data_IF_924006445048
#
_entry.id   IF_924006445048
#
_cell.length_a   1.000
_cell.length_b   1.000
_cell.length_c   1.000
_cell.angle_alpha   90.00
_cell.angle_beta   90.00
_cell.angle_gamma   90.00
#
_symmetry.space_group_name_H-M   'P 1'
#
loop_
_entity.id
_entity.type
_entity.pdbx_description
1 polymer ?
#
# COMPACT_ATOMS: atom_id res chain seq x y z
N UNK A 1 -4.77 6.23 -11.91
CA UNK A 1 -3.18 6.03 -11.83
C UNK A 1 -2.73 4.89 -11.10
N UNK A 2 -3.22 4.60 -10.10
CA UNK A 2 -3.06 3.11 -9.77
C UNK A 2 -3.19 1.70 -11.04
N UNK A 3 -4.14 1.70 -11.30
CA UNK A 3 -4.50 0.98 -12.57
C UNK A 3 -3.09 0.95 -13.65
N UNK A 4 -2.19 2.15 -14.08
CA UNK A 4 -1.32 1.89 -14.60
C UNK A 4 0.05 1.10 -13.94
N UNK A 5 0.23 1.37 -12.62
CA UNK A 5 0.73 0.79 -11.49
C UNK A 5 0.71 -1.01 -11.87
N UNK A 6 -0.55 -1.33 -11.68
CA UNK A 6 -0.80 -2.93 -11.57
C UNK A 6 -0.56 -3.14 -13.26
N UNK A 7 -0.82 -2.48 -13.91
CA UNK A 7 -0.79 -3.41 -15.60
C UNK A 7 0.75 -3.47 -15.89
N UNK A 8 1.58 -2.49 -15.41
CA UNK A 8 2.87 -2.63 -15.76
C UNK A 8 3.54 -4.58 -15.67
N UNK A 9 4.46 -4.73 -16.18
CA UNK A 9 4.25 -6.56 -16.99
C UNK A 9 5.57 -6.46 -15.52
N UNK A 10 6.37 -5.62 -15.08
CA UNK A 10 7.13 -5.83 -14.19
C UNK A 10 7.03 -5.70 -12.53
N UNK A 11 5.83 -4.68 -12.35
CA UNK A 11 4.77 -4.94 -11.37
C UNK A 11 4.63 -6.27 -11.28
N UNK A 12 3.86 -6.76 -12.11
CA UNK A 12 2.48 -7.91 -12.48
C UNK A 12 4.05 -9.52 -12.47
N UNK A 13 5.08 -9.34 -12.75
CA UNK A 13 5.92 -10.24 -12.22
C UNK A 13 6.57 -10.54 -10.77
N UNK A 14 6.70 -9.37 -9.83
CA UNK A 14 7.25 -9.14 -8.60
C UNK A 14 5.27 -9.69 -8.14
N UNK A 15 4.57 -9.04 -8.45
CA UNK A 15 2.84 -9.57 -7.40
C UNK A 15 2.85 -11.16 -7.38
N UNK A 16 2.87 -11.21 -8.86
CA UNK A 16 3.16 -12.82 -9.00
C UNK A 16 3.95 -13.70 -7.92
N UNK A 17 5.22 -13.82 -7.94
CA UNK A 17 6.23 -13.74 -6.98
C UNK A 17 6.06 -13.97 -5.98
N UNK A 18 5.89 -12.90 -5.13
CA UNK A 18 4.93 -12.46 -4.22
C UNK A 18 3.91 -13.59 -3.47
N UNK A 19 2.97 -13.84 -4.67
CA UNK A 19 1.47 -14.63 -4.46
C UNK A 19 2.27 -15.69 -4.98
N UNK A 20 3.04 -16.47 -5.42
CA UNK A 20 3.35 -18.20 -5.37
C UNK A 20 4.29 -18.50 -4.72
N UNK A 21 5.45 -17.69 -4.16
CA UNK A 21 6.67 -17.81 -3.64
C UNK A 21 6.21 -18.13 -2.27
N UNK A 22 6.66 -18.52 -0.78
CA UNK A 22 6.38 -18.22 0.50
C UNK A 22 7.46 -17.49 0.85
N UNK A 23 7.12 -16.95 1.70
CA UNK A 23 8.62 -16.25 2.18
C UNK A 23 9.09 -14.72 1.50
N UNK A 24 8.07 -14.05 0.68
CA UNK A 24 8.14 -12.99 -0.01
C UNK A 24 6.79 -12.17 0.14
N UNK A 25 7.34 -10.68 -0.02
CA UNK A 25 6.49 -9.71 0.28
C UNK A 25 6.68 -8.73 -0.35
N UNK A 26 5.80 -8.41 -1.15
CA UNK A 26 5.80 -6.90 -2.11
C UNK A 26 5.99 -5.61 -1.26
N UNK A 27 7.20 -4.91 -1.58
CA UNK A 27 6.92 -3.47 -0.81
C UNK A 27 8.07 -2.52 -1.45
N UNK A 28 6.63 -1.37 -1.34
CA UNK A 28 7.57 -0.08 -2.14
C UNK A 28 8.27 0.73 -1.81
N UNK A 29 9.55 0.98 -2.25
CA UNK A 29 10.65 1.35 -2.45
C UNK A 29 11.02 2.77 -3.50
N UNK A 30 11.02 4.19 -2.88
CA UNK A 30 11.14 5.28 -3.96
C UNK A 30 10.10 5.15 -5.29
N UNK A 31 9.00 4.48 -5.28
CA UNK A 31 8.18 4.47 -5.72
C UNK A 31 8.09 3.14 -6.47
N UNK A 32 9.22 2.43 -6.41
CA UNK A 32 9.08 1.07 -7.36
C UNK A 32 8.80 -0.36 -6.49
N UNK A 33 8.08 -1.04 -6.85
CA UNK A 33 7.61 -2.26 -6.00
C UNK A 33 8.98 -3.44 -6.15
N UNK A 34 9.12 -3.93 -4.89
CA UNK A 34 10.10 -5.18 -4.93
C UNK A 34 10.04 -6.57 -4.14
N UNK A 35 9.98 -7.33 -4.64
CA UNK A 35 9.85 -8.61 -3.84
C UNK A 35 11.27 -8.95 -2.68
N UNK A 36 10.42 -8.07 -1.59
CA UNK A 36 10.99 -8.75 -0.15
C UNK A 36 11.04 -9.61 0.29
N UNK A 37 12.68 -10.54 0.64
CA UNK A 37 12.08 -11.68 2.05
C UNK A 37 11.62 -11.28 3.35
N UNK A 38 10.65 -11.89 3.45
CA UNK A 38 9.49 -11.74 5.02
C UNK A 38 10.90 -11.42 6.24
N UNK A 39 12.11 -12.54 6.31
CA UNK A 39 13.10 -12.39 7.34
C UNK A 39 13.64 -11.32 6.82
N UNK A 40 13.93 -10.53 6.29
CA UNK A 40 14.38 -8.94 5.78
C UNK A 40 13.45 -7.69 5.86
N UNK A 41 12.24 -8.11 6.34
CA UNK A 41 11.17 -6.80 6.84
C UNK A 41 11.96 -5.50 7.17
N UNK A 42 12.39 -6.33 8.56
CA UNK A 42 12.88 -5.05 9.07
C UNK A 42 14.29 -4.27 8.87
N UNK A 43 14.62 -4.37 8.18
CA UNK A 43 16.20 -3.59 7.39
C UNK A 43 15.40 -2.85 6.13
N UNK A 44 13.96 -3.04 5.68
CA UNK A 44 13.33 -2.57 4.76
C UNK A 44 12.39 -1.64 5.71
N UNK A 45 12.81 -0.56 5.83
CA UNK A 45 11.72 0.18 6.97
C UNK A 45 10.93 1.25 5.69
N UNK A 46 9.49 1.23 6.09
CA UNK A 46 8.67 2.20 5.39
C UNK A 46 8.92 3.54 5.44
N UNK A 47 9.12 3.91 4.51
CA UNK A 47 10.19 5.64 4.34
C UNK A 47 9.16 6.19 4.58
N UNK A 48 8.74 7.52 5.69
CA UNK A 48 7.94 8.49 5.89
C UNK A 48 8.09 9.37 4.79
N UNK A 49 8.64 9.80 3.90
CA UNK A 49 8.82 10.60 2.58
C UNK A 49 8.18 10.10 1.61
N UNK A 50 7.26 9.08 1.32
CA UNK A 50 6.91 8.57 0.68
C UNK A 50 5.55 8.95 -0.31
N UNK A 51 5.32 9.30 -1.50
CA UNK A 51 3.78 9.66 -1.77
C UNK A 51 2.75 9.02 -1.16
N UNK A 52 1.56 9.82 -1.42
CA UNK A 52 0.18 9.11 -0.85
C UNK A 52 0.07 8.11 -1.64
N UNK A 53 0.35 8.35 -3.09
CA UNK A 53 -0.44 7.68 -4.32
C UNK A 53 0.73 6.07 -3.55
N UNK A 54 1.79 5.96 -3.29
CA UNK A 54 2.68 5.20 -2.67
C UNK A 54 2.91 4.01 -1.61
N UNK A 55 1.98 5.08 -0.41
CA UNK A 55 1.30 4.25 0.52
C UNK A 55 -0.10 3.58 -0.08
N UNK A 56 -0.98 4.17 -0.84
CA UNK A 56 -1.83 3.36 -1.00
C UNK A 56 -1.79 2.14 -2.09
N UNK A 57 -0.78 2.40 -2.94
CA UNK A 57 -0.41 0.99 -3.54
C UNK A 57 0.11 0.32 -2.93
N UNK A 58 0.98 0.55 -2.09
CA UNK A 58 1.67 -0.30 -0.82
C UNK A 58 0.65 -1.07 0.33
N UNK A 59 -0.62 -0.14 0.70
CA UNK A 59 -1.31 -1.26 1.29
C UNK A 59 -2.38 -2.05 0.08
N UNK A 60 -2.71 -1.35 -1.25
CA UNK A 60 -3.29 -2.23 -2.10
C UNK A 60 -2.58 -3.73 -2.29
N UNK A 61 -1.46 -3.54 -2.35
CA UNK A 61 -0.34 -4.89 -3.12
C UNK A 61 -0.03 -5.92 -1.44
N UNK A 62 -0.49 -5.71 -0.38
CA UNK A 62 -0.73 -6.36 0.72
C UNK A 62 -2.15 -7.08 0.45
N UNK A 63 -2.91 -6.61 -0.05
CA UNK A 63 -4.62 -6.97 -0.08
C UNK A 63 -5.76 -5.92 0.58
N UNK A 64 -5.09 -5.00 0.84
CA UNK A 64 -6.04 -3.92 2.10
C UNK A 64 -6.74 -3.42 0.28
N UNK A 65 -7.71 -2.53 1.30
CA UNK A 65 -8.80 -1.90 0.34
C UNK A 65 -8.93 -0.62 1.04
N UNK A 66 -7.99 0.42 0.27
CA UNK A 66 -8.08 2.00 0.85
C UNK A 66 -9.57 2.87 0.24
N UNK A 67 -10.27 3.15 0.71
CA UNK A 67 -11.89 4.22 0.49
C UNK A 67 -11.92 5.26 1.20
N UNK A 68 -12.68 6.04 0.74
CA UNK A 68 -12.73 7.32 0.89
C UNK A 68 -14.84 7.40 1.33
N UNK A 69 -14.98 7.09 2.86
CA UNK A 69 -16.03 6.87 3.33
C UNK A 69 -16.93 8.28 3.37
N UNK A 70 -18.14 8.51 4.18
CA UNK A 70 -19.19 9.43 3.89
C UNK A 70 -18.35 10.91 4.61
N UNK A 71 -18.03 10.96 5.85
CA UNK A 71 -17.61 12.27 6.06
C UNK A 71 -15.99 12.34 6.66
N UNK A 72 -15.62 12.40 4.74
CA UNK A 72 -14.02 12.63 4.46
C UNK A 72 -13.19 11.67 5.52
N UNK A 73 -13.62 10.74 5.90
CA UNK A 73 -12.36 9.95 6.36
C UNK A 73 -11.90 8.66 5.85
N UNK A 74 -10.69 8.13 5.58
CA UNK A 74 -10.38 7.44 4.97
C UNK A 74 -10.42 6.01 5.54
N UNK A 75 -11.06 4.80 4.96
CA UNK A 75 -11.06 3.42 5.71
C UNK A 75 -10.23 2.89 5.07
N UNK A 76 -9.41 1.87 5.55
CA UNK A 76 -8.76 0.95 5.22
C UNK A 76 -9.62 -0.32 5.77
N UNK A 77 -9.65 -1.12 4.52
CA UNK A 77 -10.11 -2.38 5.25
C UNK A 77 -9.24 -3.82 5.00
N UNK A 78 -8.57 -4.20 5.63
CA UNK A 78 -7.48 -5.51 5.70
C UNK A 78 -8.29 -6.79 4.83
N UNK A 79 -7.89 -7.33 4.52
CA UNK A 79 -8.70 -8.78 4.07
C UNK A 79 -8.85 -9.57 5.49
N UNK A 80 -9.83 -10.25 5.10
CA UNK A 80 -10.24 -11.60 6.01
C UNK A 80 -8.52 -12.25 6.67
N UNK A 81 -7.82 -12.70 6.33
CA UNK A 81 -6.62 -13.45 6.02
C UNK A 81 -5.64 -12.89 5.54
N UNK A 82 -3.94 -12.20 6.27
CA UNK A 82 -3.06 -12.01 5.68
C UNK A 82 -2.75 -13.34 5.44
N UNK A 83 -1.33 -12.82 4.28
CA UNK A 83 -0.94 -14.18 3.76
C UNK A 83 0.80 -14.63 4.80
N UNK A 84 1.03 -13.87 5.30
CA UNK A 84 2.00 -14.10 6.67
C UNK A 84 1.49 -13.40 7.63
N UNK A 85 2.40 -12.97 8.66
CA UNK A 85 2.49 -11.80 9.72
C UNK A 85 3.07 -11.08 9.50
N UNK A 86 4.52 -10.92 8.60
CA UNK A 86 5.20 -9.77 8.06
C UNK A 86 4.29 -9.18 7.13
N UNK A 87 3.44 -9.71 6.36
CA UNK A 87 2.03 -8.89 5.92
C UNK A 87 1.35 -8.14 6.10
N UNK A 88 0.99 -8.49 7.28
CA UNK A 88 0.49 -7.58 8.61
C UNK A 88 0.79 -6.86 9.22
N UNK A 89 2.04 -7.05 9.81
CA UNK A 89 2.94 -6.33 10.45
C UNK A 89 3.12 -4.99 9.10
N UNK A 90 3.30 -5.28 8.16
CA UNK A 90 3.53 -3.77 6.95
C UNK A 90 2.37 -3.36 6.61
N UNK A 91 1.50 -3.75 6.46
CA UNK A 91 0.43 -2.78 6.28
C UNK A 91 0.09 -2.25 7.55
N UNK A 92 0.36 -2.63 9.09
CA UNK A 92 -0.01 -1.76 10.00
C UNK A 92 1.32 -0.83 10.11
N UNK A 93 2.51 -1.03 9.54
CA UNK A 93 3.23 -0.04 9.59
C UNK A 93 2.98 1.07 8.84
N UNK A 94 2.47 0.83 6.97
CA UNK A 94 1.88 2.12 6.58
C UNK A 94 0.80 2.81 7.10
N UNK A 95 -0.09 1.99 7.78
CA UNK A 95 -1.27 2.93 8.25
C UNK A 95 -0.74 3.53 9.79
N UNK A 96 0.30 3.30 10.35
CA UNK A 96 0.90 4.34 11.39
C UNK A 96 1.18 5.28 10.86
N UNK A 97 2.02 5.20 9.54
CA UNK A 97 2.53 6.35 8.73
C UNK A 97 2.00 7.38 8.63
N UNK A 98 0.37 7.14 7.80
CA UNK A 98 -1.04 7.73 7.36
C UNK A 98 -1.27 8.25 8.59
N UNK A 99 -1.87 7.48 9.27
CA UNK A 99 -3.50 7.72 10.33
C UNK A 99 -2.53 8.27 11.55
N UNK A 100 -1.16 8.14 12.10
CA UNK A 100 -0.48 8.50 13.45
C UNK A 100 0.26 9.54 12.88
N UNK A 101 1.72 9.43 12.58
CA UNK A 101 2.78 10.07 12.31
C UNK A 101 2.50 10.95 11.38
N UNK A 102 2.14 11.27 10.36
CA UNK A 102 1.70 12.31 9.26
C UNK A 102 0.53 12.94 9.09
N UNK A 103 -0.82 12.32 10.25
CA UNK A 103 -2.23 12.43 9.72
C UNK A 103 -2.23 14.11 9.57
N UNK A 104 -1.76 15.28 9.65
CA UNK A 104 -1.72 16.47 9.51
C UNK A 104 -1.53 17.19 7.92
N UNK A 105 -0.46 16.40 7.63
CA UNK A 105 -0.07 16.81 6.16
C UNK A 105 -0.44 15.56 5.09
N UNK A 106 -0.58 14.49 5.71
CA UNK A 106 -0.93 12.94 4.57
C UNK A 106 -2.68 13.20 3.92
N UNK A 107 -3.23 13.27 5.70
CA UNK A 107 -4.89 13.37 5.34
C UNK A 107 -5.45 14.25 4.45
N UNK A 108 -5.03 15.44 3.83
CA UNK A 108 -6.21 16.01 2.77
C UNK A 108 -5.24 16.02 1.58
N UNK A 109 -4.18 15.49 1.25
CA UNK A 109 -3.61 14.66 -0.11
C UNK A 109 -4.19 13.04 -0.22
N UNK A 110 -4.18 12.35 0.29
CA UNK A 110 -5.33 11.17 1.24
C UNK A 110 -6.88 11.49 0.34
N UNK A 111 -7.46 12.33 1.02
CA UNK A 111 -9.07 12.45 0.60
C UNK A 111 -8.94 13.23 -0.63
N UNK A 112 -7.87 13.94 -1.28
CA UNK A 112 -7.74 14.81 -2.47
C UNK A 112 -7.40 13.17 -3.83
N UNK A 113 -6.94 12.47 -3.35
CA UNK A 113 -6.41 10.99 -4.01
C UNK A 113 -7.23 10.19 -4.26
N UNK A 114 -7.84 10.09 -3.41
CA UNK A 114 -9.38 9.25 -3.42
C UNK A 114 -10.24 9.64 -4.31
N UNK A 115 -10.80 11.17 -3.71
CA UNK A 115 -11.51 11.41 -4.65
C UNK A 115 -11.29 12.38 -6.38
N UNK A 116 -10.09 12.13 -6.37
CA UNK A 116 -9.88 11.85 -7.82
C UNK A 116 -10.16 10.72 -8.19
N UNK A 117 -9.39 9.06 -7.74
CA UNK A 117 -9.46 7.66 -8.12
C UNK A 117 -10.92 7.79 -8.25
N UNK A 118 -12.09 8.43 -7.79
CA UNK A 118 -13.98 8.23 -7.83
C UNK A 118 -14.47 8.54 -9.27
N UNK A 119 -13.81 9.82 -9.52
CA UNK A 119 -14.03 10.85 -10.65
C UNK A 119 -13.41 9.90 -12.31
N UNK A 120 -12.41 9.17 -11.83
CA UNK A 120 -12.11 8.60 -13.38
C UNK A 120 -12.69 6.94 -13.24
N UNK A 121 -13.23 6.58 -12.36
CA UNK A 121 -13.84 5.41 -12.45
C UNK A 121 -15.27 5.21 -12.56
N UNK A 122 -16.37 6.48 -12.98
CA UNK A 122 -17.24 6.59 -13.34
C UNK A 122 -17.38 7.29 -14.58
#
# INVERSE_FOLDING_TARGET
MSIAFFEDPENRVILQICRSAPGYIPVVIGGTLHPVREASTDTHRVSSDLSVEDYVIGLEVLGCKVTHGENDDTIVREPTLFRSDAWQARARQIQAILFVHHRERLRPALSDYLRGRKRTAG
#
